data_IF_638007811028
#
_entry.id   IF_638007811028
#
_cell.length_a   1.000
_cell.length_b   1.000
_cell.length_c   1.000
_cell.angle_alpha   90.00
_cell.angle_beta   90.00
_cell.angle_gamma   90.00
#
_symmetry.space_group_name_H-M   'P 1'
#
loop_
_entity.id
_entity.type
_entity.pdbx_description
1 polymer ?
#
# COMPACT_ATOMS: atom_id res chain seq x y z
N UNK A 1 8.41 -7.13 -5.46
CA UNK A 1 8.05 -6.29 -5.20
C UNK A 1 6.69 -5.93 -4.39
N UNK A 2 5.72 -6.14 -3.31
CA UNK A 2 4.20 -5.89 -3.53
C UNK A 2 4.59 -4.55 -3.13
N UNK A 3 4.57 -3.91 -4.17
CA UNK A 3 3.61 -2.24 -3.74
C UNK A 3 3.17 -1.74 -2.95
N UNK A 4 3.23 -1.81 -1.45
CA UNK A 4 1.73 -1.32 -1.02
C UNK A 4 1.86 0.08 -0.48
N UNK A 5 0.56 0.72 -0.92
CA UNK A 5 -0.02 2.15 -0.36
C UNK A 5 0.12 2.24 0.95
N UNK A 6 0.79 3.31 1.63
CA UNK A 6 0.53 4.12 2.67
C UNK A 6 0.11 5.21 3.13
N UNK A 7 -0.30 5.71 4.21
CA UNK A 7 -1.36 6.69 4.47
C UNK A 7 -0.37 8.16 4.15
N UNK A 8 -1.22 8.91 4.00
CA UNK A 8 -0.78 10.03 3.29
C UNK A 8 0.41 10.70 5.10
N UNK A 9 -0.31 10.60 6.43
CA UNK A 9 0.13 10.71 7.48
C UNK A 9 1.92 9.98 7.28
N UNK A 10 1.47 8.74 7.52
CA UNK A 10 2.94 8.20 7.10
C UNK A 10 4.05 8.80 5.99
N UNK A 11 3.56 8.89 5.32
CA UNK A 11 4.51 9.32 3.99
C UNK A 11 4.91 10.84 4.83
N UNK A 12 4.33 11.62 5.40
CA UNK A 12 4.80 12.98 6.08
C UNK A 12 5.15 12.61 7.12
N UNK A 13 5.25 11.90 7.95
CA UNK A 13 6.23 11.56 9.03
C UNK A 13 6.90 10.85 8.47
N UNK A 14 7.01 9.92 7.75
CA UNK A 14 8.26 9.23 7.35
C UNK A 14 9.56 10.29 6.43
N UNK A 15 8.89 11.10 5.53
CA UNK A 15 9.82 12.17 5.41
C UNK A 15 10.13 12.90 5.66
N UNK A 16 9.43 13.75 7.02
CA UNK A 16 9.73 14.49 8.11
C UNK A 16 10.96 14.22 8.87
N UNK A 17 10.45 13.13 9.65
CA UNK A 17 11.63 12.41 10.25
C UNK A 17 13.44 11.95 9.95
N UNK A 18 12.89 11.56 8.64
CA UNK A 18 14.35 11.11 7.45
C UNK A 18 15.08 12.29 7.03
N UNK A 19 13.97 13.32 6.74
CA UNK A 19 15.00 14.36 5.89
C UNK A 19 15.59 15.00 7.17
N UNK A 20 15.20 15.11 8.26
CA UNK A 20 16.11 15.44 9.45
C UNK A 20 17.05 14.50 9.52
N UNK A 21 17.05 13.38 9.77
CA UNK A 21 18.56 12.48 9.79
C UNK A 21 18.87 12.62 8.92
N UNK A 22 18.98 12.80 7.66
CA UNK A 22 19.54 12.99 6.21
C UNK A 22 20.69 13.92 6.28
N UNK A 23 19.30 14.82 6.14
CA UNK A 23 19.93 16.41 6.33
C UNK A 23 20.71 17.33 6.88
N UNK A 24 19.79 16.66 8.43
CA UNK A 24 20.21 17.57 9.68
C UNK A 24 19.19 19.17 9.53
N UNK A 25 18.36 19.26 8.45
CA UNK A 25 17.21 20.07 8.39
C UNK A 25 15.85 19.69 8.81
N UNK A 26 15.27 20.92 9.48
CA UNK A 26 13.80 20.19 9.64
C UNK A 26 12.70 20.49 8.90
N UNK A 27 11.95 19.67 8.03
CA UNK A 27 10.80 20.14 7.61
C UNK A 27 9.46 20.83 8.68
N UNK A 28 8.90 21.99 7.92
CA UNK A 28 8.26 22.19 8.83
C UNK A 28 7.13 22.05 8.96
N UNK A 29 6.56 20.47 7.95
CA UNK A 29 5.30 19.79 8.44
C UNK A 29 4.87 19.51 9.86
N UNK A 30 3.35 19.93 9.53
CA UNK A 30 2.35 19.91 10.70
C UNK A 30 1.65 19.11 10.28
N UNK A 31 1.24 18.06 10.79
CA UNK A 31 0.35 16.85 10.55
C UNK A 31 0.05 16.20 11.77
N UNK A 32 -1.57 15.71 11.74
CA UNK A 32 -2.53 15.54 12.82
C UNK A 32 -3.03 13.86 12.11
N UNK A 33 -3.02 12.65 12.30
CA UNK A 33 -4.51 12.20 12.46
C UNK A 33 -4.99 11.67 13.08
N UNK A 34 -6.35 11.99 12.86
CA UNK A 34 -7.48 12.18 13.94
C UNK A 34 -8.39 10.62 13.62
N UNK A 35 -8.79 9.84 14.28
CA UNK A 35 -9.57 8.87 14.47
C UNK A 35 -10.66 9.22 14.72
N UNK A 36 -11.97 8.28 14.35
CA UNK A 36 -13.65 8.78 13.98
C UNK A 36 -14.06 9.34 15.53
N UNK A 37 -13.80 8.25 16.96
CA UNK A 37 -13.79 9.15 18.34
C UNK A 37 -13.68 10.09 18.64
N UNK A 38 -12.46 10.56 17.86
CA UNK A 38 -12.17 11.65 18.29
C UNK A 38 -12.52 13.06 18.00
N UNK A 39 -12.85 13.13 16.53
CA UNK A 39 -13.42 14.11 15.70
C UNK A 39 -15.58 14.72 15.96
N UNK A 40 -15.84 13.42 16.48
CA UNK A 40 -16.86 13.61 16.82
C UNK A 40 -17.62 14.94 18.10
N UNK A 41 -16.34 14.86 18.53
CA UNK A 41 -16.88 16.03 19.49
C UNK A 41 -16.24 17.49 18.83
N UNK A 42 -15.49 17.93 17.74
CA UNK A 42 -15.05 18.72 17.22
C UNK A 42 -16.16 19.35 16.23
N UNK A 43 -16.46 18.81 15.27
CA UNK A 43 -17.47 18.87 14.45
C UNK A 43 -18.69 18.75 14.46
N UNK A 44 -19.04 18.21 15.51
CA UNK A 44 -20.85 17.46 15.41
C UNK A 44 -21.05 17.23 14.03
N UNK A 45 -22.83 17.40 13.80
CA UNK A 45 -23.26 16.20 12.90
C UNK A 45 -22.64 16.43 11.24
N UNK A 46 -21.50 16.64 11.11
CA UNK A 46 -21.03 16.36 9.71
C UNK A 46 -21.58 14.80 8.97
N UNK A 47 -22.05 13.66 9.63
CA UNK A 47 -22.37 12.37 9.30
C UNK A 47 -22.41 11.89 8.01
N UNK A 48 -22.60 12.77 7.01
CA UNK A 48 -22.64 11.98 5.69
C UNK A 48 -21.14 12.71 4.61
N UNK A 49 -20.53 11.93 4.75
CA UNK A 49 -18.95 11.92 4.12
C UNK A 49 -18.06 11.99 4.21
N UNK A 50 -17.57 11.42 5.41
CA UNK A 50 -16.00 11.41 6.26
C UNK A 50 -15.99 10.13 6.16
N UNK A 51 -14.53 9.50 5.38
CA UNK A 51 -14.59 8.38 6.08
C UNK A 51 -14.33 7.92 7.34
N UNK A 52 -13.46 6.85 7.73
CA UNK A 52 -13.25 6.50 8.87
C UNK A 52 -11.91 7.32 9.80
N UNK A 53 -11.48 7.88 8.96
CA UNK A 53 -10.28 8.80 9.59
C UNK A 53 -9.95 9.79 8.93
N UNK A 54 -9.36 11.12 9.14
CA UNK A 54 -9.19 12.63 8.82
C UNK A 54 -7.62 12.95 8.95
N UNK A 55 -7.21 13.53 8.09
CA UNK A 55 -5.98 14.28 7.96
C UNK A 55 -6.22 15.33 8.11
N UNK A 56 -5.19 16.08 9.38
CA UNK A 56 -5.10 17.44 9.15
C UNK A 56 -4.19 18.09 8.81
N UNK A 57 -3.59 19.40 8.11
CA UNK A 57 -2.71 19.80 7.99
C UNK A 57 -2.75 21.44 8.24
N UNK A 58 -1.70 22.18 8.57
CA UNK A 58 -1.53 23.54 8.78
C UNK A 58 -1.62 24.22 6.99
N UNK A 59 -3.00 25.36 7.41
CA UNK A 59 -2.88 25.75 5.84
C UNK A 59 -1.69 26.67 5.55
N UNK A 60 -0.83 26.51 4.78
CA UNK A 60 -0.10 26.96 3.91
C UNK A 60 -0.16 27.99 2.73
N UNK A 61 0.10 28.89 2.55
CA UNK A 61 0.01 29.97 1.71
C UNK A 61 0.65 29.48 0.13
N UNK A 62 -0.43 29.62 -0.67
CA UNK A 62 -0.02 28.50 -2.55
C UNK A 62 0.36 29.64 -3.15
N UNK A 63 1.22 30.02 -2.98
CA UNK A 63 1.95 31.53 -4.08
C UNK A 63 2.50 30.75 -5.17
N UNK A 64 3.18 29.18 -4.94
CA UNK A 64 3.42 28.18 -6.00
C UNK A 64 3.19 27.42 -6.13
N UNK A 65 2.93 26.32 -6.69
CA UNK A 65 2.78 24.93 -6.50
C UNK A 65 3.74 24.37 -7.43
N UNK A 66 4.35 23.51 -6.93
CA UNK A 66 5.51 22.19 -7.51
C UNK A 66 4.69 20.75 -7.66
N UNK A 67 5.35 20.14 -8.36
CA UNK A 67 4.84 19.00 -8.30
C UNK A 67 6.23 18.14 -8.61
N UNK A 68 6.53 16.97 -7.53
CA UNK A 68 7.85 16.00 -7.67
C UNK A 68 7.15 14.38 -7.51
N UNK A 69 7.77 13.88 -8.07
CA UNK A 69 7.60 12.35 -8.56
C UNK A 69 8.75 11.23 -8.41
N UNK A 70 9.03 10.40 -7.79
CA UNK A 70 10.19 9.70 -8.15
C UNK A 70 9.40 7.74 -7.88
N UNK A 71 9.32 6.91 -9.00
CA UNK A 71 8.78 5.99 -9.59
C UNK A 71 9.81 5.27 -9.53
N UNK A 72 10.14 3.43 -8.36
CA UNK A 72 11.15 2.64 -9.12
C UNK A 72 10.62 1.96 -9.91
N UNK A 73 12.07 2.19 -11.29
CA UNK A 73 11.95 1.01 -12.17
C UNK A 73 12.80 -0.06 -11.79
N UNK A 74 12.83 -1.05 -13.11
CA UNK A 74 13.57 -2.21 -13.32
C UNK A 74 15.05 -1.66 -13.15
N UNK A 75 15.52 -1.17 -13.38
CA UNK A 75 17.08 -0.49 -13.27
C UNK A 75 17.61 0.63 -13.16
N UNK A 76 16.69 1.04 -12.39
CA UNK A 76 16.41 2.09 -11.68
C UNK A 76 15.58 3.39 -11.38
N UNK A 77 15.24 4.27 -10.94
CA UNK A 77 14.53 5.46 -10.48
C UNK A 77 14.18 6.06 -11.32
N UNK A 78 12.83 6.88 -11.86
CA UNK A 78 12.53 8.19 -12.55
C UNK A 78 12.13 8.99 -11.69
N UNK A 79 12.65 10.44 -11.89
CA UNK A 79 12.21 11.54 -11.01
C UNK A 79 11.81 12.80 -12.00
N UNK A 80 10.35 12.84 -11.67
CA UNK A 80 9.74 13.55 -12.30
C UNK A 80 9.89 15.23 -11.53
N UNK A 81 9.91 16.63 -12.59
CA UNK A 81 9.27 17.81 -11.42
C UNK A 81 8.51 18.66 -12.47
N UNK A 82 7.88 19.39 -12.40
CA UNK A 82 7.33 20.61 -12.78
C UNK A 82 7.35 22.26 -11.91
N UNK A 83 7.20 23.13 -12.25
CA UNK A 83 7.00 23.96 -11.86
C UNK A 83 5.26 24.41 -11.70
N UNK A 84 4.61 23.67 -12.37
CA UNK A 84 2.86 23.91 -12.67
C UNK A 84 1.81 22.29 -11.81
N UNK A 85 2.51 22.44 -10.56
CA UNK A 85 2.07 20.97 -9.28
C UNK A 85 0.54 21.70 -8.96
N UNK A 86 -0.05 21.27 -8.59
CA UNK A 86 -1.33 21.41 -7.94
C UNK A 86 -2.80 20.51 -8.43
N UNK A 87 -3.53 21.00 -8.74
CA UNK A 87 -5.02 20.15 -9.06
C UNK A 87 -5.07 19.94 -10.88
N UNK A 88 -4.36 20.84 -11.34
CA UNK A 88 -4.66 21.13 -12.82
C UNK A 88 -3.03 20.34 -13.47
N UNK A 89 -2.43 19.33 -13.08
CA UNK A 89 -0.98 19.15 -13.31
C UNK A 89 -0.95 18.02 -14.27
N UNK A 90 -2.39 17.44 -14.95
CA UNK A 90 -2.91 16.75 -15.58
C UNK A 90 -3.11 17.79 -17.17
N UNK A 91 -3.23 18.91 -16.95
CA UNK A 91 -3.52 19.77 -18.39
C UNK A 91 -2.02 20.26 -19.10
N UNK A 92 -1.26 20.16 -18.14
CA UNK A 92 0.08 20.82 -17.88
C UNK A 92 1.46 19.63 -18.33
N UNK A 93 1.07 18.49 -18.56
CA UNK A 93 1.84 17.09 -18.42
C UNK A 93 2.65 17.22 -19.06
N UNK A 94 2.64 18.39 -20.31
CA UNK A 94 4.31 18.60 -21.42
C UNK A 94 5.03 19.08 -20.63
N UNK A 95 4.85 20.22 -19.31
CA UNK A 95 5.72 21.00 -18.59
C UNK A 95 6.58 20.19 -17.58
N UNK A 96 5.94 18.93 -17.54
CA UNK A 96 6.64 17.47 -16.22
C UNK A 96 7.74 16.88 -16.99
N UNK A 97 9.33 17.29 -16.55
CA UNK A 97 10.71 17.11 -17.11
C UNK A 97 10.96 15.72 -15.74
N UNK A 98 10.98 15.29 -16.78
CA UNK A 98 11.53 13.22 -16.12
C UNK A 98 13.14 13.30 -16.62
N UNK A 99 13.96 12.53 -15.52
CA UNK A 99 15.30 11.91 -15.94
C UNK A 99 15.33 10.74 -14.63
N UNK A 100 15.81 9.91 -15.77
CA UNK A 100 16.20 8.88 -15.11
C UNK A 100 17.30 8.28 -14.34
N UNK A 101 17.98 7.72 -12.68
CA UNK A 101 18.25 7.56 -12.45
C UNK A 101 18.99 5.75 -12.28
N UNK A 102 20.18 5.53 -13.10
CA UNK A 102 20.46 4.33 -12.56
C UNK A 102 20.41 3.66 -11.56
N UNK A 103 20.43 2.24 -11.17
CA UNK A 103 20.16 1.28 -9.99
C UNK A 103 22.01 1.38 -9.82
N UNK A 104 22.49 2.17 -8.26
CA UNK A 104 23.81 2.21 -7.70
C UNK A 104 24.24 3.29 -8.09
N UNK A 105 23.22 4.36 -8.63
CA UNK A 105 24.06 5.65 -9.33
C UNK A 105 23.34 6.88 -8.07
N UNK A 106 24.08 7.30 -7.55
CA UNK A 106 23.56 8.65 -6.88
C UNK A 106 23.11 9.89 -7.71
N UNK A 107 21.86 10.16 -6.85
CA UNK A 107 21.66 11.38 -7.38
C UNK A 107 22.53 12.62 -7.55
N UNK A 108 23.27 13.36 -8.68
CA UNK A 108 24.07 14.21 -9.09
C UNK A 108 23.66 15.36 -9.45
N UNK A 109 24.65 17.03 -9.07
CA UNK A 109 23.88 18.23 -9.85
C UNK A 109 23.72 17.93 -11.32
N UNK A 110 24.29 17.46 -12.06
CA UNK A 110 23.84 17.16 -13.51
C UNK A 110 23.05 16.35 -13.45
N UNK A 111 22.87 15.30 -13.13
CA UNK A 111 22.02 14.70 -13.40
C UNK A 111 20.50 15.58 -13.67
N UNK A 112 20.25 15.91 -11.70
CA UNK A 112 19.19 17.00 -11.58
C UNK A 112 19.18 18.21 -12.48
N UNK A 113 20.34 18.51 -13.21
CA UNK A 113 19.91 20.18 -13.88
C UNK A 113 19.03 20.16 -14.72
N UNK A 114 18.45 18.89 -15.86
CA UNK A 114 17.26 19.28 -16.74
C UNK A 114 16.11 19.59 -15.66
N UNK A 115 16.22 18.96 -14.74
CA UNK A 115 14.83 19.22 -13.81
C UNK A 115 14.42 20.76 -13.60
N UNK A 116 15.37 21.35 -13.09
CA UNK A 116 15.55 22.35 -11.95
C UNK A 116 16.37 24.00 -12.94
N UNK A 117 16.62 23.77 -14.58
CA UNK A 117 17.14 24.48 -15.40
C UNK A 117 16.54 25.84 -14.93
N UNK A 118 14.82 25.30 -15.49
CA UNK A 118 14.34 26.62 -15.75
C UNK A 118 13.52 27.55 -14.06
N UNK A 119 14.27 27.13 -13.12
CA UNK A 119 13.97 27.47 -11.96
C UNK A 119 14.94 28.53 -11.75
N UNK A 120 13.93 29.96 -10.95
CA UNK A 120 14.85 30.77 -10.43
C UNK A 120 16.17 30.83 -9.69
N UNK A 121 16.71 31.47 -9.86
CA UNK A 121 18.23 31.60 -8.57
C UNK A 121 17.87 31.28 -7.14
N UNK A 122 17.05 32.26 -6.67
CA UNK A 122 16.68 32.52 -5.37
C UNK A 122 16.04 31.17 -4.61
N UNK A 123 15.38 30.29 -5.59
CA UNK A 123 14.77 29.00 -4.88
C UNK A 123 15.55 27.45 -5.79
N UNK A 124 16.35 27.67 -6.76
CA UNK A 124 16.94 26.50 -7.24
C UNK A 124 17.39 25.74 -6.20
N UNK A 125 18.56 26.21 -5.38
CA UNK A 125 19.08 25.99 -4.53
C UNK A 125 18.57 25.03 -3.76
N UNK A 126 17.86 25.88 -2.90
CA UNK A 126 16.54 24.84 -1.84
C UNK A 126 16.15 23.85 -2.58
N UNK A 127 15.52 24.17 -4.43
CA UNK A 127 14.69 22.95 -4.32
C UNK A 127 15.82 21.87 -4.90
N UNK A 128 16.93 22.14 -5.40
CA UNK A 128 17.95 21.03 -5.63
C UNK A 128 18.32 20.18 -4.47
N UNK A 129 18.31 20.67 -3.29
CA UNK A 129 18.88 20.37 -1.93
C UNK A 129 17.75 19.20 -1.41
N UNK A 130 16.30 19.73 -1.89
CA UNK A 130 15.52 19.22 -1.02
C UNK A 130 14.96 17.76 -2.23
N UNK A 131 15.39 17.49 -3.58
CA UNK A 131 15.19 16.64 -3.94
C UNK A 131 16.28 15.40 -4.06
N UNK A 132 17.79 16.19 -3.70
CA UNK A 132 18.31 15.31 -3.44
C UNK A 132 17.94 14.35 -2.22
N UNK A 133 17.70 15.09 -0.98
CA UNK A 133 17.57 14.31 0.09
C UNK A 133 16.37 13.53 0.17
N UNK A 134 15.10 13.79 -0.14
CA UNK A 134 14.19 13.31 -0.88
C UNK A 134 14.30 11.90 -1.48
N UNK A 135 15.45 12.14 -2.62
CA UNK A 135 15.63 10.81 -3.51
C UNK A 135 16.49 10.16 -2.71
N UNK A 136 17.60 10.32 -1.74
CA UNK A 136 17.89 9.55 -0.85
C UNK A 136 17.12 8.84 0.77
N UNK A 137 16.24 9.55 0.99
CA UNK A 137 14.95 9.19 1.52
C UNK A 137 14.31 8.23 0.78
N UNK A 138 13.69 8.07 -0.21
CA UNK A 138 13.61 7.36 -1.37
C UNK A 138 14.11 5.73 -1.57
N UNK A 139 15.17 5.98 -1.61
CA UNK A 139 16.36 4.85 -1.38
C UNK A 139 16.57 4.18 -0.22
N UNK A 140 16.34 5.34 1.10
CA UNK A 140 16.69 4.36 2.19
C UNK A 140 15.82 3.73 2.85
N UNK A 141 14.44 3.89 2.11
CA UNK A 141 13.33 3.51 3.31
C UNK A 141 12.83 2.26 1.93
N UNK A 142 12.93 2.20 0.88
CA UNK A 142 12.63 1.18 0.17
C UNK A 142 11.19 1.78 -0.21
N UNK A 143 11.07 3.15 -0.78
CA UNK A 143 10.11 3.36 -1.53
C UNK A 143 10.02 2.61 -2.84
N UNK A 144 8.61 2.73 -3.02
CA UNK A 144 8.44 2.04 -4.26
C UNK A 144 7.91 3.37 -5.34
N UNK A 145 7.40 4.30 -4.59
CA UNK A 145 6.50 5.64 -5.40
C UNK A 145 6.58 6.79 -4.48
N UNK A 146 6.82 7.60 -4.93
CA UNK A 146 6.84 8.85 -3.96
C UNK A 146 6.29 10.23 -4.73
N UNK A 147 4.78 10.24 -4.62
CA UNK A 147 4.18 12.08 -5.24
C UNK A 147 4.16 13.01 -4.38
N UNK A 148 4.84 13.86 -4.50
CA UNK A 148 4.44 14.88 -4.03
C UNK A 148 3.37 16.37 -4.46
N UNK A 149 2.46 16.00 -4.82
CA UNK A 149 1.31 17.45 -5.69
C UNK A 149 0.21 17.63 -5.23
N UNK A 150 0.16 19.16 -4.27
CA UNK A 150 1.39 20.30 -4.67
C UNK A 150 2.46 19.73 -3.77
N UNK A 151 3.60 20.36 -3.71
CA UNK A 151 4.24 21.16 -2.30
C UNK A 151 5.02 22.90 -2.96
N UNK A 152 5.18 23.48 -1.61
CA UNK A 152 4.79 24.43 -1.73
C UNK A 152 6.49 24.99 -1.09
N UNK A 153 6.47 26.11 -0.88
CA UNK A 153 7.78 27.00 -0.57
C UNK A 153 6.90 27.83 1.06
N UNK A 154 7.34 27.55 1.84
CA UNK A 154 7.10 28.57 3.26
C UNK A 154 8.09 28.83 3.74
N UNK A 155 8.28 30.14 3.50
CA UNK A 155 9.26 31.27 4.16
C UNK A 155 10.78 30.80 3.10
N UNK A 156 10.72 30.53 1.92
CA UNK A 156 11.83 29.79 1.22
C UNK A 156 12.20 28.29 1.46
N UNK A 157 11.53 27.78 1.93
CA UNK A 157 11.63 26.39 2.73
C UNK A 157 10.53 25.61 1.74
N UNK A 158 10.77 23.98 1.40
CA UNK A 158 10.09 23.27 1.07
C UNK A 158 9.09 22.57 1.86
N UNK A 159 7.41 22.85 1.60
CA UNK A 159 6.31 22.24 2.46
C UNK A 159 5.53 21.44 1.69
N UNK A 160 5.48 20.09 1.34
CA UNK A 160 4.40 19.35 0.87
C UNK A 160 3.16 19.87 1.31
N UNK A 161 2.52 19.93 0.32
CA UNK A 161 0.96 20.01 0.94
C UNK A 161 -0.11 18.73 0.80
N UNK A 162 0.43 18.18 -0.33
CA UNK A 162 -0.25 16.29 -0.19
C UNK A 162 0.72 15.86 -0.50
N UNK A 163 0.88 14.09 0.04
CA UNK A 163 1.90 13.29 -0.63
C UNK A 163 1.33 12.01 -0.14
N UNK A 164 1.84 11.15 -1.31
CA UNK A 164 1.39 9.90 -1.63
C UNK A 164 2.59 8.61 -1.95
N UNK A 165 3.07 7.69 -0.89
CA UNK A 165 3.97 6.92 -0.95
C UNK A 165 3.25 5.67 -0.72
N UNK A 166 3.44 4.90 -1.54
CA UNK A 166 4.20 3.22 -1.63
C UNK A 166 5.24 2.79 -1.05
N UNK A 167 5.66 2.01 -0.59
CA UNK A 167 6.88 0.60 0.04
C UNK A 167 7.02 -0.31 -0.55
N UNK A 168 7.64 -0.61 -0.26
CA UNK A 168 7.91 -2.35 -1.07
C UNK A 168 7.92 -3.08 0.70
N UNK A 169 7.06 -3.18 0.62
CA UNK A 169 6.57 -4.14 2.04
C UNK A 169 7.39 -5.22 2.37
N UNK A 170 7.61 -6.09 1.78
CA UNK A 170 8.63 -6.98 1.36
C UNK A 170 10.24 -6.20 2.43
N UNK A 171 10.38 -5.53 2.38
CA UNK A 171 11.37 -4.47 2.95
C UNK A 171 11.10 -4.39 4.15
N UNK A 172 10.25 -4.75 4.66
CA UNK A 172 9.68 -4.49 6.24
C UNK A 172 10.92 -4.88 6.74
N UNK A 173 11.18 -6.16 7.34
CA UNK A 173 12.06 -6.78 8.33
C UNK A 173 13.48 -5.90 8.64
N UNK A 174 13.96 -5.16 7.06
CA UNK A 174 15.40 -4.01 7.49
C UNK A 174 15.27 -2.84 7.80
N UNK A 175 13.62 -2.82 7.46
CA UNK A 175 13.32 -1.12 7.82
C UNK A 175 12.44 -1.01 8.97
N UNK A 176 11.75 -1.97 9.86
CA UNK A 176 11.22 -1.83 10.98
C UNK A 176 11.19 -0.66 12.03
N UNK A 177 12.79 -0.28 12.19
CA UNK A 177 13.34 0.87 13.19
C UNK A 177 13.01 2.16 12.48
N UNK A 178 13.26 2.02 11.08
CA UNK A 178 13.20 3.49 10.50
C UNK A 178 11.71 3.50 10.14
N UNK A 179 10.40 2.85 9.45
CA UNK A 179 9.61 3.08 9.23
C UNK A 179 8.66 2.98 10.45
N UNK A 180 9.31 2.83 11.37
CA UNK A 180 8.17 2.30 12.97
C UNK A 180 6.84 1.55 12.62
N UNK A 181 6.02 2.26 13.17
CA UNK A 181 4.16 1.84 12.65
C UNK A 181 3.49 2.36 11.75
N UNK A 182 4.05 1.62 10.72
CA UNK A 182 3.85 2.21 9.39
C UNK A 182 2.37 0.85 9.05
N UNK A 183 1.27 1.33 8.59
CA UNK A 183 0.19 0.70 8.65
C UNK A 183 0.24 0.45 6.80
N UNK A 184 -0.48 -0.60 6.09
CA UNK A 184 -0.55 -0.43 4.49
C UNK A 184 -2.25 -0.76 4.80
N UNK A 185 -2.69 0.82 4.31
CA UNK A 185 -4.05 0.94 4.29
C UNK A 185 -4.99 -0.67 3.30
N UNK A 186 -6.43 -0.74 3.52
CA UNK A 186 -6.92 -1.45 2.68
C UNK A 186 -7.14 -0.36 1.06
N UNK A 187 -8.14 -0.79 -0.09
CA UNK A 187 -8.49 0.34 -0.78
C UNK A 187 -9.93 0.63 -0.11
N UNK A 188 -10.13 1.85 -0.27
CA UNK A 188 -11.20 2.50 0.44
C UNK A 188 -12.23 1.61 -0.21
N UNK A 189 -12.97 1.79 1.07
CA UNK A 189 -14.63 1.24 0.91
C UNK A 189 -14.50 -0.74 1.84
N UNK A 190 -13.00 -0.79 1.90
CA UNK A 190 -12.88 -2.08 2.19
C UNK A 190 -12.55 -2.56 3.47
N UNK A 191 -12.78 -3.09 4.53
CA UNK A 191 -12.22 -3.57 6.07
C UNK A 191 -12.48 -4.87 5.80
N UNK A 192 -11.21 -5.36 6.44
CA UNK A 192 -11.05 -6.40 6.49
C UNK A 192 -12.12 -7.25 7.84
N UNK A 193 -12.27 -8.43 7.33
CA UNK A 193 -12.94 -9.14 7.60
C UNK A 193 -12.19 -10.36 9.20
N UNK A 194 -13.05 -10.50 10.17
CA UNK A 194 -11.60 -11.39 11.17
C UNK A 194 -11.16 -12.64 10.54
N UNK A 195 -11.87 -12.85 9.71
CA UNK A 195 -11.00 -14.47 9.11
C UNK A 195 -10.34 -13.72 7.74
N UNK A 196 -10.14 -12.54 7.29
CA UNK A 196 -9.16 -12.20 6.39
C UNK A 196 -7.59 -11.67 7.54
N UNK A 197 -8.13 -10.87 8.67
CA UNK A 197 -7.16 -10.39 9.51
C UNK A 197 -6.78 -11.83 10.26
N UNK A 198 -7.09 -13.08 10.81
CA UNK A 198 -6.20 -13.93 11.09
C UNK A 198 -5.75 -14.67 9.78
N UNK A 199 -5.86 -14.81 8.55
CA UNK A 199 -4.87 -15.74 7.46
C UNK A 199 -3.99 -14.61 7.46
N UNK A 200 -4.26 -13.29 7.60
CA UNK A 200 -2.75 -11.94 7.40
C UNK A 200 -1.92 -11.98 8.59
N UNK A 201 -2.60 -12.81 9.63
CA UNK A 201 -1.39 -12.78 10.95
C UNK A 201 -0.87 -14.37 10.73
N UNK A 202 -1.36 -15.05 9.97
CA UNK A 202 -1.01 -16.53 9.86
C UNK A 202 0.46 -16.51 9.07
N UNK A 203 -0.07 -15.66 7.70
CA UNK A 203 0.81 -15.38 6.39
C UNK A 203 2.08 -14.30 6.63
N UNK A 204 2.31 -13.44 7.54
CA UNK A 204 3.19 -12.98 8.29
C UNK A 204 4.29 -13.63 9.46
N UNK A 205 3.55 -14.81 9.78
CA UNK A 205 4.53 -15.71 10.53
C UNK A 205 4.75 -17.21 9.84
N UNK A 206 4.56 -17.48 8.73
CA UNK A 206 5.22 -18.23 8.32
C UNK A 206 6.07 -18.21 6.93
N UNK A 207 6.64 -18.80 6.54
CA UNK A 207 7.90 -19.00 5.06
C UNK A 207 6.92 -19.28 4.12
N UNK A 208 6.16 -20.00 4.01
CA UNK A 208 4.93 -19.90 2.99
C UNK A 208 3.97 -18.92 2.85
N UNK A 209 3.51 -18.79 1.79
CA UNK A 209 2.13 -17.81 1.53
C UNK A 209 0.85 -17.96 1.74
N UNK A 210 0.29 -17.34 2.64
CA UNK A 210 -1.17 -17.76 3.06
C UNK A 210 -1.88 -16.49 2.22
N UNK A 211 -3.14 -16.45 1.07
CA UNK A 211 -3.58 -15.59 1.12
C UNK A 211 -5.19 -15.41 0.87
N UNK A 212 -5.70 -14.76 1.68
CA UNK A 212 -7.18 -15.19 1.55
C UNK A 212 -8.46 -13.56 1.43
N UNK A 213 -9.20 -13.56 0.95
CA UNK A 213 -9.73 -12.81 0.65
C UNK A 213 -11.22 -12.70 0.46
N UNK A 214 -12.47 -12.06 1.31
CA UNK A 214 -13.84 -12.30 1.00
C UNK A 214 -14.48 -11.45 0.36
N UNK A 215 -15.41 -11.92 -0.98
CA UNK A 215 -15.94 -10.58 -1.62
C UNK A 215 -17.35 -9.77 -0.93
N UNK A 216 -17.21 -8.74 -0.79
CA UNK A 216 -17.39 -7.77 0.07
C UNK A 216 -19.72 -7.89 0.09
N UNK A 217 -19.68 -8.42 -1.14
CA UNK A 217 -20.97 -7.96 -1.87
C UNK A 217 -22.07 -9.03 -1.57
N UNK A 218 -22.30 -9.56 -0.79
CA UNK A 218 -22.95 -10.40 -0.16
C UNK A 218 -22.50 -11.46 1.70
N UNK A 219 -23.63 -11.17 2.30
CA UNK A 219 -23.88 -12.09 2.96
C UNK A 219 -24.46 -13.88 2.71
N UNK A 220 -23.39 -14.01 1.40
CA UNK A 220 -23.99 -14.83 0.91
C UNK A 220 -22.85 -15.39 0.14
N UNK A 221 -22.06 -16.32 0.72
CA UNK A 221 -21.45 -16.80 0.15
C UNK A 221 -20.87 -18.10 -1.30
N UNK A 222 -20.07 -17.80 -2.35
CA UNK A 222 -19.82 -19.13 -2.77
C UNK A 222 -18.31 -19.53 -3.63
N UNK A 223 -17.66 -19.80 -2.75
CA UNK A 223 -16.27 -20.11 -2.86
C UNK A 223 -15.90 -20.59 -4.15
N UNK A 224 -14.74 -19.90 -4.83
CA UNK A 224 -13.66 -20.77 -5.25
C UNK A 224 -13.29 -20.05 -6.97
N UNK A 225 -11.52 -19.67 -7.06
CA UNK A 225 -10.68 -19.21 -8.18
C UNK A 225 -10.91 -18.38 -9.09
N UNK A 226 -10.23 -16.91 -8.61
CA UNK A 226 -10.75 -15.74 -9.66
C UNK A 226 -10.07 -15.83 -11.30
N UNK A 227 -9.06 -17.53 -11.45
CA UNK A 227 -8.53 -16.90 -12.72
C UNK A 227 -9.39 -17.81 -14.19
N UNK A 228 -10.28 -18.57 -13.58
CA UNK A 228 -10.77 -20.08 -14.36
C UNK A 228 -12.41 -19.50 -14.31
N UNK A 229 -13.11 -18.44 -13.21
CA UNK A 229 -14.62 -18.25 -12.93
C UNK A 229 -14.87 -17.64 -13.87
N UNK A 230 -14.02 -16.45 -14.21
CA UNK A 230 -14.43 -15.11 -15.10
C UNK A 230 -14.97 -15.61 -16.37
N UNK A 231 -13.87 -16.86 -17.09
CA UNK A 231 -14.14 -17.55 -18.29
C UNK A 231 -15.41 -18.74 -18.40
N UNK A 232 -15.71 -18.84 -17.44
CA UNK A 232 -16.84 -19.96 -17.45
C UNK A 232 -17.93 -18.94 -17.25
N UNK A 233 -18.15 -17.50 -16.86
CA UNK A 233 -19.48 -16.86 -16.34
C UNK A 233 -20.15 -17.16 -15.08
N UNK A 234 -19.30 -17.51 -13.80
CA UNK A 234 -19.40 -17.55 -13.15
C UNK A 234 -19.16 -16.39 -11.85
N UNK A 235 -18.50 -15.55 -12.25
CA UNK A 235 -17.63 -14.45 -11.55
C UNK A 235 -18.99 -13.71 -10.35
N UNK A 236 -19.95 -13.81 -10.50
CA UNK A 236 -21.07 -13.39 -9.44
C UNK A 236 -21.17 -14.52 -8.30
N UNK A 237 -21.07 -15.57 -8.52
CA UNK A 237 -21.23 -17.00 -7.76
C UNK A 237 -19.61 -16.97 -7.05
N UNK A 238 -18.62 -16.01 -6.68
CA UNK A 238 -17.54 -16.38 -6.26
C UNK A 238 -17.37 -15.48 -4.75
N UNK A 239 -16.91 -16.22 -3.83
CA UNK A 239 -17.27 -15.92 -2.42
C UNK A 239 -16.33 -15.38 -2.21
N UNK A 240 -15.17 -15.85 -2.70
CA UNK A 240 -13.71 -15.74 -1.42
C UNK A 240 -12.51 -15.97 -2.90
N UNK A 241 -11.00 -14.84 -2.96
CA UNK A 241 -10.30 -15.47 -3.62
C UNK A 241 -9.42 -16.53 -2.08
N UNK A 242 -9.09 -17.48 -2.28
CA UNK A 242 -7.74 -18.06 -1.50
C UNK A 242 -6.42 -18.50 -2.46
N UNK A 243 -5.36 -18.50 -1.93
CA UNK A 243 -4.32 -19.21 -2.31
C UNK A 243 -3.56 -19.86 -0.99
N UNK A 244 -2.76 -20.89 -1.00
CA UNK A 244 -1.85 -21.17 -0.26
C UNK A 244 -0.70 -21.72 -1.02
N UNK A 245 0.10 -21.24 -1.19
CA UNK A 245 1.93 -21.58 -1.69
C UNK A 245 2.98 -21.75 -0.71
N UNK A 246 4.25 -22.09 -1.35
CA UNK A 246 5.36 -22.79 -0.63
C UNK A 246 5.99 -23.27 0.55
N UNK A 247 4.89 -24.38 -0.13
CA UNK A 247 4.62 -25.22 0.91
C UNK A 247 4.70 -25.46 2.41
N UNK A 248 3.51 -24.78 3.14
CA UNK A 248 2.72 -24.81 4.61
C UNK A 248 3.22 -25.66 5.16
N UNK A 249 2.99 -25.92 6.29
CA UNK A 249 3.00 -27.26 7.08
C UNK A 249 1.30 -27.19 7.39
N UNK A 250 1.38 -28.82 8.03
CA UNK A 250 0.00 -29.48 8.08
C UNK A 250 -0.96 -28.70 8.60
N UNK A 251 -0.35 -28.60 9.83
CA UNK A 251 -0.88 -27.24 10.64
C UNK A 251 -1.40 -25.67 10.25
N UNK A 252 -1.05 -25.15 9.48
CA UNK A 252 -0.99 -24.29 9.07
C UNK A 252 -1.99 -24.38 7.46
N UNK A 253 -2.34 -25.46 6.89
CA UNK A 253 -3.37 -25.56 5.82
C UNK A 253 -4.88 -25.98 6.50
N UNK A 254 -4.64 -26.67 8.06
CA UNK A 254 -5.72 -27.21 8.88
C UNK A 254 -6.38 -25.93 9.04
N UNK A 255 -5.61 -25.00 9.82
CA UNK A 255 -6.01 -23.58 10.25
C UNK A 255 -6.54 -22.63 8.66
N UNK A 256 -5.86 -22.32 7.90
CA UNK A 256 -6.08 -22.29 6.84
C UNK A 256 -7.69 -22.25 5.78
N UNK A 257 -7.54 -24.22 6.10
CA UNK A 257 -9.00 -24.78 5.66
C UNK A 257 -10.24 -24.36 6.03
N UNK A 258 -9.57 -24.86 7.60
CA UNK A 258 -10.98 -24.19 8.84
C UNK A 258 -11.36 -23.06 8.45
N UNK A 259 -10.73 -21.93 8.10
CA UNK A 259 -11.17 -20.44 7.98
C UNK A 259 -11.97 -20.46 6.47
N UNK A 260 -11.67 -21.38 5.71
CA UNK A 260 -12.25 -20.95 4.17
C UNK A 260 -13.63 -21.91 4.36
N UNK A 261 -13.78 -22.84 5.04
CA UNK A 261 -14.49 -23.81 5.21
C UNK A 261 -15.95 -22.84 5.95
N UNK A 262 -15.74 -22.34 7.36
CA UNK A 262 -16.15 -21.70 7.82
C UNK A 262 -17.18 -20.76 7.07
N UNK A 263 -16.28 -19.62 6.48
CA UNK A 263 -16.77 -18.72 5.49
C UNK A 263 -17.55 -19.42 4.79
N UNK A 264 -17.34 -20.67 3.88
CA UNK A 264 -18.17 -21.54 3.19
C UNK A 264 -19.94 -22.05 3.81
N UNK A 265 -19.75 -22.08 5.08
CA UNK A 265 -20.85 -22.64 5.67
C UNK A 265 -21.94 -21.58 6.79
N UNK A 266 -21.28 -20.53 6.57
CA UNK A 266 -21.74 -19.19 7.28
C UNK A 266 -22.98 -18.96 6.67
N UNK A 267 -24.46 -18.77 7.43
CA UNK A 267 -25.29 -17.98 6.65
C UNK A 267 -25.51 -19.39 5.66
N UNK A 268 -26.51 -19.82 5.85
CA UNK A 268 -26.84 -20.95 5.31
C UNK A 268 -28.01 -20.99 3.99
N UNK A 269 -28.17 -20.66 3.11
CA UNK A 269 -29.42 -20.50 1.87
C UNK A 269 -30.08 -20.89 1.32
N UNK A 270 -29.59 -22.18 1.81
CA UNK A 270 -30.71 -23.57 0.84
C UNK A 270 -29.68 -23.45 -0.37
N UNK A 271 -28.49 -23.72 -0.92
CA UNK A 271 -28.58 -23.62 -2.31
C UNK A 271 -27.32 -24.11 -2.20
N UNK A 272 -26.57 -25.47 -2.77
CA UNK A 272 -25.54 -26.05 -2.83
C UNK A 272 -24.49 -25.23 -3.05
N UNK A 273 -23.29 -25.32 -2.15
CA UNK A 273 -21.80 -24.55 -2.43
C UNK A 273 -21.22 -25.45 -3.12
N UNK A 274 -19.84 -25.07 -3.85
CA UNK A 274 -19.05 -25.86 -4.61
C UNK A 274 -17.64 -25.98 -3.32
N UNK A 275 -16.74 -26.29 -2.87
CA UNK A 275 -15.64 -25.72 -2.39
C UNK A 275 -14.28 -26.70 -3.81
N UNK A 276 -13.89 -25.78 -4.01
CA UNK A 276 -12.92 -26.40 -5.57
C UNK A 276 -11.53 -26.13 -4.76
N UNK A 277 -11.56 -27.35 -4.27
CA UNK A 277 -9.32 -27.61 -4.33
C UNK A 277 -8.81 -27.86 -5.50
N UNK A 278 -7.90 -26.85 -5.82
CA UNK A 278 -7.44 -27.13 -7.06
C UNK A 278 -5.89 -26.38 -6.90
N UNK A 279 -4.82 -26.86 -7.90
CA UNK A 279 -3.72 -26.62 -8.13
C UNK A 279 -2.83 -26.98 -8.89
N UNK A 280 -1.49 -26.40 -9.96
CA UNK A 280 -0.79 -26.99 -10.32
C UNK A 280 0.13 -28.27 -9.58
N UNK A 281 0.89 -28.83 -10.39
CA UNK A 281 1.89 -29.92 -10.06
C UNK A 281 2.83 -29.33 -9.21
N UNK A 282 2.66 -29.79 -7.85
CA UNK A 282 3.46 -28.87 -6.76
C UNK A 282 5.15 -29.81 -7.65
N UNK A 283 6.08 -28.78 -7.08
CA UNK A 283 7.72 -28.77 -7.30
C UNK A 283 8.03 -29.54 -6.36
N UNK A 284 7.73 -28.83 -4.49
CA UNK A 284 8.15 -29.07 -3.42
C UNK A 284 7.80 -28.99 -2.35
N UNK A 285 5.72 -28.85 -3.09
CA UNK A 285 4.90 -28.98 -1.58
C UNK A 285 4.99 -30.54 -1.26
N UNK A 286 4.85 -30.69 -0.19
CA UNK A 286 4.27 -32.49 0.17
C UNK A 286 2.66 -32.03 0.18
N UNK A 287 2.32 -32.78 -0.86
CA UNK A 287 0.81 -32.72 -1.24
C UNK A 287 0.18 -33.61 -0.27
N UNK A 288 0.30 -34.78 0.47
CA UNK A 288 -0.27 -35.76 1.12
C UNK A 288 -0.13 -35.09 2.83
N UNK A 289 0.57 -33.90 3.42
CA UNK A 289 0.31 -33.35 4.13
C UNK A 289 -0.11 -32.08 4.16
N UNK A 290 -0.81 -31.24 2.72
CA UNK A 290 -1.26 -30.44 2.88
C UNK A 290 -2.69 -31.14 3.06
N UNK A 291 -3.15 -32.39 2.26
CA UNK A 291 -4.09 -32.62 2.02
C UNK A 291 -4.66 -33.25 3.37
N UNK A 292 -3.54 -33.58 4.45
CA UNK A 292 -3.93 -34.11 5.98
C UNK A 292 -4.87 -32.98 6.55
N UNK A 293 -4.27 -32.47 6.46
CA UNK A 293 -4.40 -30.70 6.85
C UNK A 293 -6.02 -30.30 6.38
N UNK A 294 -6.44 -30.14 5.44
CA UNK A 294 -7.53 -30.54 5.00
C UNK A 294 -8.83 -31.31 5.32
N UNK A 295 -8.58 -32.67 4.65
CA UNK A 295 -9.23 -33.22 5.44
C UNK A 295 -9.43 -33.48 6.77
N UNK A 296 -8.34 -33.06 7.45
CA UNK A 296 -8.84 -32.92 9.10
C UNK A 296 -9.77 -31.65 9.79
N UNK A 297 -9.76 -30.76 8.39
CA UNK A 297 -10.52 -29.68 8.96
C UNK A 297 -12.18 -30.04 8.59
N UNK A 298 -12.31 -30.65 7.67
CA UNK A 298 -13.75 -31.39 6.97
C UNK A 298 -14.46 -32.41 7.60
N UNK A 299 -13.52 -33.56 8.25
CA UNK A 299 -14.19 -34.15 9.43
C UNK A 299 -14.55 -33.57 10.73
N UNK A 300 -13.62 -32.27 11.25
CA UNK A 300 -14.09 -31.76 12.62
C UNK A 300 -14.94 -30.59 12.25
N UNK A 301 -15.84 -30.52 10.93
CA UNK A 301 -16.87 -29.90 10.87
C UNK A 301 -17.92 -30.84 10.34
N UNK A 302 -18.07 -31.82 10.68
CA UNK A 302 -18.80 -33.02 10.28
C UNK A 302 -19.58 -33.05 8.96
N UNK A 303 -19.12 -32.17 7.96
CA UNK A 303 -19.37 -32.36 6.12
C UNK A 303 -19.13 -33.19 5.46
N UNK A 304 -20.36 -34.57 5.28
CA UNK A 304 -20.23 -35.83 4.76
C UNK A 304 -19.76 -35.48 3.40
N UNK A 305 -18.81 -36.58 3.43
CA UNK A 305 -18.34 -36.54 1.89
C UNK A 305 -19.19 -37.17 1.05
#
# INVERSE_FOLDING_TARGET
MARKKIREYDSKRLLKEHFKRLSGNELPIKSAQVIRKEWEEWFGCLKSGFGSSCFFCERASRKREFYLNIVSERLGDSMSFSECGGIEIEENWEKVKTIFVPTGVSLTPEIIAPLVATLPLEIRREIEEFMNVVFAIFQDLDFTFLEMNPFTLVNGKPYPLDMRGELDDTAGFKNFKKWGHVEFPLPFGRVMSPTETFIHGLDAKTSASLKFSVEPQRTNLDNGCWRRCKYLGFASELGNYAEYSGAPKEDEVLQYARVVIDCATADPDGRKRALVIGGGIANFTDVAATFNGIGSSIEGEGVKT
#
